data_IF_441100331047
#
_entry.id   IF_441100331047
#
_cell.length_a   1.000
_cell.length_b   1.000
_cell.length_c   1.000
_cell.angle_alpha   90.00
_cell.angle_beta   90.00
_cell.angle_gamma   90.00
#
_symmetry.space_group_name_H-M   'P 1'
#
loop_
_entity.id
_entity.type
_entity.pdbx_description
1 polymer ?
#
# COMPACT_ATOMS: atom_id res chain seq x y z
N UNK A 1 -19.77 9.63 12.81
CA UNK A 1 -18.67 9.93 13.47
C UNK A 1 -17.85 9.81 13.10
N UNK A 2 -17.03 10.93 13.16
CA UNK A 2 -15.74 11.15 12.70
C UNK A 2 -14.47 10.76 13.45
N UNK A 3 -13.35 9.57 13.02
CA UNK A 3 -12.12 9.13 13.98
C UNK A 3 -11.40 9.76 13.64
N UNK A 4 -10.28 10.68 14.82
CA UNK A 4 -9.36 11.44 14.16
C UNK A 4 -8.04 10.62 13.64
N UNK A 5 -7.30 10.75 13.19
CA UNK A 5 -6.26 10.06 12.59
C UNK A 5 -5.19 10.56 12.74
N UNK A 6 -5.08 11.22 13.05
CA UNK A 6 -3.48 12.29 12.84
C UNK A 6 -3.84 13.61 13.66
N UNK A 7 -2.71 14.29 14.47
CA UNK A 7 -2.81 15.56 14.76
C UNK A 7 -1.09 16.05 14.61
N UNK A 8 -1.28 16.97 13.94
CA UNK A 8 0.23 17.53 13.88
C UNK A 8 0.63 18.33 15.43
N UNK A 9 2.07 18.01 15.94
CA UNK A 9 2.74 18.56 17.09
C UNK A 9 4.26 18.83 16.86
N UNK A 10 4.78 19.31 16.98
CA UNK A 10 6.36 20.48 16.48
C UNK A 10 7.37 19.27 16.45
N UNK A 11 7.00 17.73 17.40
CA UNK A 11 8.48 17.09 17.20
C UNK A 11 8.64 16.10 16.57
N UNK A 12 9.36 16.89 15.16
CA UNK A 12 9.50 16.01 13.57
C UNK A 12 10.18 15.27 13.85
N UNK A 13 11.51 15.91 14.95
CA UNK A 13 12.53 14.80 14.21
C UNK A 13 12.50 13.32 14.79
N UNK A 14 11.85 13.08 16.07
CA UNK A 14 11.88 11.64 16.82
C UNK A 14 10.49 11.02 15.97
N UNK A 15 9.43 11.33 14.96
CA UNK A 15 8.56 11.15 14.16
C UNK A 15 9.06 10.45 13.04
N UNK A 16 10.45 11.44 12.46
CA UNK A 16 11.51 10.26 11.45
C UNK A 16 12.16 9.51 11.62
N UNK A 17 12.80 9.02 13.24
CA UNK A 17 13.12 7.95 13.37
C UNK A 17 12.63 6.84 13.52
N UNK A 18 11.58 7.12 13.93
CA UNK A 18 10.44 6.37 14.73
C UNK A 18 10.20 5.71 13.03
N UNK A 19 9.57 6.45 12.31
CA UNK A 19 9.06 5.92 10.86
C UNK A 19 10.17 5.26 10.05
N UNK A 20 11.90 5.83 10.17
CA UNK A 20 12.37 4.70 9.49
C UNK A 20 12.72 3.43 10.75
N UNK A 21 12.72 3.49 12.02
CA UNK A 21 12.75 1.85 12.19
C UNK A 21 11.43 1.23 11.73
N UNK A 22 10.18 1.69 11.65
CA UNK A 22 9.17 0.93 11.19
C UNK A 22 9.63 0.63 9.90
N UNK A 23 10.02 1.10 9.12
CA UNK A 23 10.61 0.83 7.33
C UNK A 23 11.23 -0.45 7.83
N UNK A 24 12.51 0.09 8.32
CA UNK A 24 13.28 -1.14 8.15
C UNK A 24 13.21 -2.28 9.04
N UNK A 25 12.96 -2.82 10.11
CA UNK A 25 12.13 -3.60 10.81
C UNK A 25 11.44 -3.98 10.51
N UNK A 26 10.03 -3.43 10.00
CA UNK A 26 8.72 -4.26 10.09
C UNK A 26 8.05 -3.86 8.42
N UNK A 27 8.81 -3.36 7.52
CA UNK A 27 8.07 -3.22 6.16
C UNK A 27 6.83 -2.05 6.00
N UNK A 28 6.73 -1.59 7.14
CA UNK A 28 5.46 -0.81 7.24
C UNK A 28 5.52 0.49 6.96
N UNK A 29 4.13 0.95 5.96
CA UNK A 29 4.17 2.49 5.51
C UNK A 29 3.72 3.43 6.59
N UNK A 30 4.66 4.26 6.36
CA UNK A 30 4.47 5.52 7.50
C UNK A 30 3.27 6.01 7.85
N UNK A 31 2.48 5.61 6.73
CA UNK A 31 0.61 5.97 7.06
C UNK A 31 0.36 4.91 8.53
N UNK A 32 0.70 3.79 8.40
CA UNK A 32 0.45 2.64 8.80
C UNK A 32 1.46 2.80 10.48
N UNK A 33 2.29 3.30 10.54
CA UNK A 33 3.34 3.71 11.51
C UNK A 33 2.88 4.58 12.72
N UNK A 34 2.32 6.07 11.54
CA UNK A 34 2.21 7.19 12.31
C UNK A 34 -0.01 6.73 13.02
N UNK A 35 -0.74 5.67 12.69
CA UNK A 35 -1.78 5.39 13.04
C UNK A 35 -1.52 4.67 14.63
N UNK A 36 -0.32 3.94 14.42
CA UNK A 36 0.09 3.07 15.68
C UNK A 36 0.64 4.26 16.72
N UNK A 37 1.49 5.41 16.27
CA UNK A 37 1.70 6.07 17.24
C UNK A 37 0.82 7.03 17.97
N UNK A 38 -0.72 7.37 17.24
CA UNK A 38 -1.58 8.34 17.36
C UNK A 38 -2.16 7.05 18.38
N UNK A 39 -2.41 5.79 18.22
CA UNK A 39 -3.32 4.86 19.15
C UNK A 39 -2.42 5.09 20.90
N UNK A 40 -1.34 5.16 20.93
CA UNK A 40 -0.59 4.83 22.38
C UNK A 40 -0.19 6.36 22.58
N UNK A 41 -0.97 7.81 21.65
CA UNK A 41 -1.22 8.70 22.64
C UNK A 41 0.67 9.55 22.52
N UNK A 42 1.22 8.89 21.50
CA UNK A 42 2.84 8.98 21.08
C UNK A 42 3.90 9.08 22.25
N UNK A 43 3.77 7.41 22.40
CA UNK A 43 4.61 6.99 23.28
C UNK A 43 5.39 5.74 22.69
N UNK A 44 6.51 6.18 21.95
CA UNK A 44 7.38 5.98 21.34
C UNK A 44 7.92 4.71 21.37
N UNK A 45 8.36 4.02 22.62
CA UNK A 45 8.61 2.86 23.47
C UNK A 45 7.67 1.93 23.22
N UNK A 46 6.66 2.16 24.01
CA UNK A 46 5.20 0.65 23.98
C UNK A 46 4.70 0.54 21.86
N UNK A 47 4.44 2.14 21.50
CA UNK A 47 4.08 1.82 19.67
C UNK A 47 5.27 0.82 18.88
N UNK A 48 6.30 1.34 19.37
CA UNK A 48 7.77 0.18 18.69
C UNK A 48 7.73 -1.23 18.90
N UNK A 49 7.00 -1.36 20.22
CA UNK A 49 6.63 -3.20 20.57
C UNK A 49 5.78 -3.42 20.09
N UNK A 50 4.81 -2.68 20.04
CA UNK A 50 3.56 -3.01 18.80
C UNK A 50 3.23 -3.29 17.70
N UNK A 51 4.39 -2.60 17.30
CA UNK A 51 4.75 -2.66 15.62
C UNK A 51 4.68 -4.10 15.21
N UNK A 52 5.23 -5.17 15.79
CA UNK A 52 5.52 -6.43 15.44
C UNK A 52 4.23 -6.84 15.78
N UNK A 53 2.74 -6.79 16.22
CA UNK A 53 1.36 -7.12 16.25
C UNK A 53 1.23 -6.72 14.99
N UNK A 54 0.98 -5.39 14.61
CA UNK A 54 0.53 -4.93 13.05
C UNK A 54 1.07 -5.01 11.84
N UNK A 55 2.14 -5.79 11.75
CA UNK A 55 2.34 -6.23 10.41
C UNK A 55 1.40 -6.99 9.71
N UNK A 56 0.97 -6.42 8.85
CA UNK A 56 -0.28 -7.11 7.99
C UNK A 56 0.11 -8.49 7.53
N UNK A 57 -0.54 -9.46 8.52
CA UNK A 57 -0.23 -11.03 8.05
C UNK A 57 -1.30 -10.93 6.59
N UNK A 58 -0.32 -10.70 5.73
CA UNK A 58 -1.27 -11.15 4.51
C UNK A 58 -1.35 -9.81 3.48
N UNK A 59 -0.24 -8.84 3.47
CA UNK A 59 0.06 -8.12 2.11
C UNK A 59 0.31 -9.08 1.24
N UNK A 60 -1.00 -9.86 0.53
CA UNK A 60 -0.45 -11.04 -0.64
C UNK A 60 0.28 -9.97 -1.24
N UNK A 61 1.64 -11.24 -1.34
CA UNK A 61 2.94 -11.03 -1.73
C UNK A 61 2.83 -11.34 -3.41
N UNK A 62 2.69 -10.26 -4.53
CA UNK A 62 3.24 -10.87 -5.80
C UNK A 62 4.21 -11.20 -5.49
N UNK A 63 4.31 -12.50 -6.21
CA UNK A 63 5.39 -13.31 -6.87
C UNK A 63 5.66 -13.03 -8.07
N UNK A 64 7.08 -12.68 -8.40
CA UNK A 64 7.19 -12.74 -9.60
C UNK A 64 6.84 -13.45 -10.87
N UNK A 65 6.48 -14.91 -10.73
CA UNK A 65 5.52 -15.94 -11.70
C UNK A 65 4.16 -14.90 -11.18
N UNK A 66 3.66 -14.60 -10.31
CA UNK A 66 2.35 -13.82 -10.51
C UNK A 66 2.46 -12.44 -11.33
N UNK A 67 3.74 -11.94 -11.30
CA UNK A 67 3.66 -10.62 -11.99
C UNK A 67 4.03 -10.66 -13.35
N UNK A 68 4.79 -11.90 -13.58
CA UNK A 68 4.58 -12.45 -15.25
C UNK A 68 3.35 -13.01 -15.64
N UNK A 69 2.57 -13.22 -14.85
CA UNK A 69 1.70 -13.74 -15.54
C UNK A 69 0.68 -12.60 -15.75
N UNK A 70 0.09 -12.02 -15.08
CA UNK A 70 0.00 -10.77 -14.84
C UNK A 70 -0.31 -10.21 -16.47
N UNK A 71 1.26 -9.66 -16.52
CA UNK A 71 2.08 -9.16 -17.90
C UNK A 71 1.79 -9.53 -19.07
N UNK A 72 1.44 -11.32 -18.86
CA UNK A 72 0.96 -12.12 -20.36
C UNK A 72 -0.48 -11.88 -20.51
N UNK A 73 -1.09 -11.74 -19.31
CA UNK A 73 -2.90 -11.64 -19.30
C UNK A 73 -3.19 -10.00 -19.53
N UNK A 74 -2.64 -9.56 -19.45
CA UNK A 74 -2.32 -7.63 -19.75
C UNK A 74 -2.60 -7.57 -21.30
N UNK A 75 -1.34 -8.48 -21.94
CA UNK A 75 -1.34 -8.66 -23.22
C UNK A 75 -2.39 -9.19 -24.24
N UNK A 76 -3.10 -10.30 -23.83
CA UNK A 76 -4.11 -10.75 -24.22
C UNK A 76 -5.55 -10.20 -23.77
N UNK A 77 -5.40 -9.96 -23.02
CA UNK A 77 -7.24 -9.12 -22.58
C UNK A 77 -7.00 -7.37 -22.24
N UNK A 78 -6.08 -6.46 -22.67
CA UNK A 78 -5.85 -5.63 -22.68
C UNK A 78 -6.79 -4.95 -21.16
N UNK A 79 -7.22 -3.83 -21.18
CA UNK A 79 -7.47 -3.55 -19.57
C UNK A 79 -8.65 -4.13 -18.64
N UNK A 80 -8.77 -4.81 -19.65
CA UNK A 80 -10.64 -5.62 -19.11
C UNK A 80 -9.97 -6.26 -17.57
N UNK A 81 -9.30 -5.91 -16.21
CA UNK A 81 -8.88 -6.34 -15.10
C UNK A 81 -9.99 -7.23 -14.61
N UNK A 82 -11.23 -7.16 -14.68
CA UNK A 82 -12.27 -7.92 -14.63
C UNK A 82 -12.14 -9.41 -14.65
N UNK A 83 -11.93 -9.74 -16.33
CA UNK A 83 -11.09 -10.89 -16.65
C UNK A 83 -9.99 -11.52 -16.46
N UNK A 84 -8.92 -10.84 -16.43
CA UNK A 84 -7.73 -10.79 -15.66
C UNK A 84 -8.02 -11.61 -14.98
N UNK A 85 -8.14 -10.94 -13.71
CA UNK A 85 -8.29 -11.88 -12.06
C UNK A 85 -9.07 -13.13 -12.31
N UNK A 86 -11.05 -13.08 -13.09
CA UNK A 86 -11.34 -13.96 -13.48
C UNK A 86 -10.31 -15.19 -13.75
N UNK A 87 -9.47 -15.29 -15.05
CA UNK A 87 -9.14 -16.22 -15.42
C UNK A 87 -7.55 -16.75 -14.67
N UNK A 88 -7.13 -15.41 -14.17
CA UNK A 88 -5.48 -16.08 -13.70
C UNK A 88 -5.14 -15.66 -12.18
N UNK A 89 -6.58 -15.12 -11.85
CA UNK A 89 -6.18 -14.99 -10.59
C UNK A 89 -7.80 -15.07 -9.70
N UNK A 90 -8.12 -16.42 -9.71
CA UNK A 90 -9.66 -16.60 -8.82
C UNK A 90 -9.18 -16.29 -7.29
N UNK A 91 -8.32 -16.52 -7.22
CA UNK A 91 -7.63 -16.86 -5.01
C UNK A 91 -7.87 -15.25 -4.74
N UNK A 92 -7.13 -14.48 -5.44
CA UNK A 92 -6.53 -12.88 -4.93
C UNK A 92 -8.09 -12.13 -5.18
N UNK A 93 -8.03 -11.04 -4.79
CA UNK A 93 -9.12 -10.14 -4.32
C UNK A 93 -9.06 -9.32 -5.49
N UNK A 94 -10.11 -7.93 -5.90
CA UNK A 94 -10.27 -7.53 -6.81
C UNK A 94 -9.52 -6.18 -6.85
N UNK A 95 -9.58 -5.77 -5.47
CA UNK A 95 -9.02 -4.98 -5.21
C UNK A 95 -7.13 -5.16 -5.07
N UNK A 96 -6.67 -6.42 -4.80
CA UNK A 96 -5.31 -6.54 -4.95
C UNK A 96 -5.07 -6.63 -6.29
N UNK A 97 -5.76 -6.70 -7.26
CA UNK A 97 -5.38 -6.67 -8.35
C UNK A 97 -5.32 -5.35 -9.12
N UNK A 98 -6.56 -4.83 -8.76
CA UNK A 98 -6.23 -3.14 -9.35
C UNK A 98 -5.15 -2.98 -8.28
N UNK A 99 -5.16 -2.44 -7.24
CA UNK A 99 -3.74 -2.20 -6.77
C UNK A 99 -2.87 -2.35 -7.19
N UNK A 100 -2.43 -3.77 -7.54
CA UNK A 100 -0.91 -3.91 -8.60
C UNK A 100 -1.12 -3.42 -9.79
N UNK A 101 -2.17 -3.35 -10.88
CA UNK A 101 -2.14 -2.65 -11.80
C UNK A 101 -1.85 -1.05 -11.76
N UNK A 102 -1.87 -0.60 -10.55
CA UNK A 102 -1.46 1.39 -10.55
C UNK A 102 -0.22 0.81 -9.93
N UNK A 103 0.59 0.25 -9.21
CA UNK A 103 1.56 0.24 -8.73
C UNK A 103 2.56 -0.56 -10.11
N UNK A 104 2.26 -1.13 -11.08
CA UNK A 104 2.73 -1.19 -12.02
C UNK A 104 3.01 -0.45 -13.04
N UNK A 105 1.65 0.42 -13.23
CA UNK A 105 1.34 0.91 -14.91
C UNK A 105 2.71 2.48 -14.17
N UNK A 106 2.53 2.69 -12.68
CA UNK A 106 3.07 3.93 -12.11
C UNK A 106 5.01 3.35 -12.83
N UNK A 107 5.52 2.10 -12.85
CA UNK A 107 6.78 2.00 -13.11
C UNK A 107 7.09 1.18 -14.61
N UNK A 108 6.42 1.71 -15.36
CA UNK A 108 6.26 1.58 -16.35
C UNK A 108 6.10 2.25 -17.68
N UNK A 109 4.99 3.35 -17.16
CA UNK A 109 4.35 4.05 -17.65
C UNK A 109 4.28 5.61 -17.23
N UNK A 110 5.85 5.98 -17.03
CA UNK A 110 5.89 7.98 -16.77
C UNK A 110 5.19 8.44 -17.63
N UNK A 111 4.96 8.15 -18.99
CA UNK A 111 4.65 9.32 -20.06
C UNK A 111 3.84 9.03 -20.67
N UNK A 112 2.48 8.32 -20.23
CA UNK A 112 1.32 8.03 -20.82
C UNK A 112 0.48 8.36 -19.42
N UNK A 113 0.81 8.41 -17.96
CA UNK A 113 0.16 8.59 -17.12
C UNK A 113 -0.28 9.61 -16.49
N UNK A 114 0.26 10.86 -17.17
CA UNK A 114 -0.02 12.43 -17.55
C UNK A 114 -0.99 13.11 -17.75
N UNK A 115 -1.69 11.97 -18.88
CA UNK A 115 -2.39 12.64 -19.95
C UNK A 115 -4.16 12.12 -19.62
N UNK A 116 -4.42 11.21 -18.76
CA UNK A 116 -5.43 10.49 -18.74
C UNK A 116 -5.72 9.84 -17.60
N UNK A 117 -6.43 11.05 -16.61
CA UNK A 117 -7.47 10.79 -15.80
C UNK A 117 -7.57 12.11 -14.47
N UNK A 118 -9.04 12.70 -14.60
CA UNK A 118 -8.85 13.65 -13.36
C UNK A 118 -8.72 13.09 -12.20
N UNK A 119 -8.50 14.06 -10.97
CA UNK A 119 -7.95 14.03 -9.63
C UNK A 119 -9.68 13.81 -9.18
N UNK A 120 -10.43 13.03 -9.18
CA UNK A 120 -11.70 12.74 -8.76
C UNK A 120 -11.82 10.75 -8.25
N UNK A 121 -11.20 10.41 -7.54
CA UNK A 121 -11.48 9.70 -6.65
C UNK A 121 -10.47 9.02 -4.85
N UNK A 122 -10.38 9.97 -4.39
CA UNK A 122 -9.69 10.15 -3.65
C UNK A 122 -10.68 11.75 -2.56
N UNK A 123 -11.95 11.42 -2.59
CA UNK A 123 -12.75 12.25 -0.96
C UNK A 123 -13.36 10.76 -0.37
#
# INVERSE_FOLDING_TARGET
MSTTLWKPRDNDRHLDEYTQISRDKFNLNPEQALAILEYHEHDFNDACNDLQHYVPFEVEVWTDEDKALFNQAFKSHGKNLSAIKKLFFPRKSFGCVVSYYYLWSSKENKDDFKLKMPVSFIV
#
